data_IF_963127654300
#
_entry.id   IF_963127654300
#
_cell.length_a   1.000
_cell.length_b   1.000
_cell.length_c   1.000
_cell.angle_alpha   90.00
_cell.angle_beta   90.00
_cell.angle_gamma   90.00
#
_symmetry.space_group_name_H-M   'P 1'
#
loop_
_entity.id
_entity.type
_entity.pdbx_description
1 polymer ?
#
# COMPACT_ATOMS: atom_id res chain seq x y z
N UNK A 1 15.73 17.98 -2.32
CA UNK A 1 16.02 17.29 -1.22
C UNK A 1 15.34 15.88 -1.33
N UNK A 2 15.69 14.79 -1.32
CA UNK A 2 15.84 13.13 -1.06
C UNK A 2 14.35 12.72 0.09
N UNK A 3 13.50 12.99 0.24
CA UNK A 3 12.82 11.96 1.46
C UNK A 3 13.31 10.90 1.56
N UNK A 4 14.72 9.99 2.16
CA UNK A 4 14.43 8.40 1.92
C UNK A 4 13.44 7.90 2.83
N UNK A 5 12.60 7.42 2.22
CA UNK A 5 11.41 6.55 2.42
C UNK A 5 12.25 5.51 3.11
N UNK A 6 11.72 5.93 4.27
CA UNK A 6 12.11 4.11 5.03
C UNK A 6 11.09 3.01 5.38
N UNK A 7 10.85 2.26 4.96
CA UNK A 7 9.94 1.19 5.39
C UNK A 7 10.11 0.34 7.32
N UNK A 8 11.19 0.82 7.75
CA UNK A 8 11.65 0.95 9.11
C UNK A 8 11.01 2.11 10.18
N UNK A 9 10.10 2.21 10.88
CA UNK A 9 9.72 3.33 11.88
C UNK A 9 10.75 4.00 12.14
N UNK A 10 10.92 5.40 12.11
CA UNK A 10 12.05 6.08 12.95
C UNK A 10 11.28 6.28 14.52
N UNK A 11 10.45 6.27 14.46
CA UNK A 11 9.68 6.62 16.23
C UNK A 11 9.03 5.07 16.28
N UNK A 12 9.08 4.92 17.46
CA UNK A 12 8.58 3.47 18.00
C UNK A 12 8.47 4.04 19.73
N UNK A 13 7.27 3.41 20.41
CA UNK A 13 6.56 3.43 21.19
C UNK A 13 5.97 2.20 21.58
N UNK A 14 6.22 2.18 23.15
CA UNK A 14 5.27 0.48 23.88
C UNK A 14 6.50 -0.49 23.61
N UNK A 15 5.77 -1.68 24.13
CA UNK A 15 6.60 -2.89 24.29
C UNK A 15 5.38 -4.08 23.89
N UNK A 16 6.04 -4.96 23.39
CA UNK A 16 5.39 -6.35 23.17
C UNK A 16 3.86 -5.80 22.19
N UNK A 17 3.12 -6.62 23.10
CA UNK A 17 1.66 -6.39 22.48
C UNK A 17 1.35 -5.03 21.68
N UNK A 18 1.45 -3.58 22.21
CA UNK A 18 1.22 -2.16 22.50
C UNK A 18 2.66 -1.75 21.55
N UNK A 19 3.40 -2.47 21.12
CA UNK A 19 4.35 -2.10 20.26
C UNK A 19 4.00 -1.09 19.05
N UNK A 20 4.27 -0.28 19.21
CA UNK A 20 3.79 0.97 17.83
C UNK A 20 4.72 1.60 16.70
N UNK A 21 4.66 1.51 15.58
CA UNK A 21 5.55 2.82 14.70
C UNK A 21 4.95 3.74 14.98
N UNK A 22 5.45 5.23 14.16
CA UNK A 22 4.73 6.00 13.92
C UNK A 22 5.03 6.17 12.21
N UNK A 23 4.10 5.97 11.27
CA UNK A 23 4.12 6.69 10.05
C UNK A 23 3.82 8.40 9.46
N UNK A 24 5.55 8.44 9.10
CA UNK A 24 5.10 9.91 9.23
C UNK A 24 4.59 10.91 7.57
N UNK A 25 4.42 9.78 6.44
CA UNK A 25 3.91 9.63 5.57
C UNK A 25 2.12 9.84 5.22
N UNK A 26 1.74 9.46 6.48
CA UNK A 26 -0.02 10.35 6.78
C UNK A 26 0.13 11.62 7.34
N UNK A 27 -1.13 12.53 7.36
CA UNK A 27 -2.10 13.82 7.59
C UNK A 27 -2.61 13.57 8.05
N UNK A 28 -2.93 13.78 9.43
CA UNK A 28 -2.09 13.25 10.83
C UNK A 28 -1.16 12.28 10.21
N UNK A 29 0.24 12.15 10.99
CA UNK A 29 0.87 10.96 11.72
C UNK A 29 -0.07 9.96 12.21
N UNK A 30 0.46 8.74 11.77
CA UNK A 30 -0.29 7.36 12.43
C UNK A 30 0.34 6.66 13.33
N UNK A 31 -0.12 6.07 14.20
CA UNK A 31 0.26 4.99 14.99
C UNK A 31 -0.19 3.54 14.82
N UNK A 32 0.71 2.96 14.62
CA UNK A 32 0.66 1.51 13.90
C UNK A 32 1.44 -0.17 14.38
N UNK A 33 0.44 -0.65 14.66
CA UNK A 33 1.07 -1.93 15.63
C UNK A 33 2.08 -2.71 14.32
N UNK A 34 3.07 -2.55 15.24
CA UNK A 34 4.19 -3.41 14.37
C UNK A 34 3.93 -5.08 14.91
N UNK A 35 3.35 -5.77 15.86
CA UNK A 35 3.70 -7.07 15.87
C UNK A 35 2.55 -7.73 15.17
N UNK A 36 1.58 -7.34 14.85
CA UNK A 36 0.54 -7.76 13.46
C UNK A 36 0.89 -7.19 12.53
N UNK A 37 2.08 -6.68 12.14
CA UNK A 37 2.43 -5.81 10.74
C UNK A 37 1.47 -5.21 10.25
N UNK A 38 0.96 -4.46 11.22
CA UNK A 38 0.31 -3.45 10.54
C UNK A 38 0.33 -2.25 9.78
N UNK A 39 1.44 -1.58 10.63
CA UNK A 39 2.69 -0.75 9.95
C UNK A 39 3.38 -0.58 8.85
N UNK A 40 4.01 -2.11 8.21
CA UNK A 40 4.68 -2.49 7.27
C UNK A 40 3.14 -2.96 5.94
N UNK A 41 2.01 -3.12 6.24
CA UNK A 41 1.24 -3.43 5.42
C UNK A 41 0.47 -2.06 4.54
N UNK A 42 0.14 -1.19 5.92
CA UNK A 42 0.34 0.41 5.53
C UNK A 42 1.28 0.83 4.73
N UNK A 43 2.26 1.21 5.04
CA UNK A 43 3.32 1.33 4.07
C UNK A 43 3.12 0.55 2.52
N UNK A 44 3.23 -0.49 2.51
CA UNK A 44 2.89 -1.03 1.35
C UNK A 44 1.78 -0.71 0.52
N UNK A 45 0.57 -0.54 1.12
CA UNK A 45 -0.65 -0.74 0.62
C UNK A 45 -0.87 1.03 0.14
N UNK A 46 -1.24 1.32 1.07
CA UNK A 46 -1.54 2.92 1.31
C UNK A 46 -0.39 3.74 0.96
N UNK A 47 0.68 3.46 1.04
CA UNK A 47 1.83 4.40 0.52
C UNK A 47 2.83 4.06 -0.97
N UNK A 48 2.15 2.88 -0.98
CA UNK A 48 2.73 2.07 -2.20
C UNK A 48 4.81 1.92 -1.99
N UNK A 49 4.72 1.38 -0.60
CA UNK A 49 6.35 1.63 -0.59
C UNK A 49 6.93 -0.21 -0.85
N UNK A 50 8.00 -0.15 -1.07
CA UNK A 50 8.69 -1.25 -1.77
C UNK A 50 9.17 -1.81 -0.12
N UNK A 51 9.25 -3.07 0.70
CA UNK A 51 9.93 -3.66 1.43
C UNK A 51 11.16 -3.86 1.24
N UNK A 52 11.31 -4.24 0.47
CA UNK A 52 12.57 -4.08 -0.39
C UNK A 52 14.05 -3.09 -0.47
N UNK A 53 12.80 -2.25 -1.61
CA UNK A 53 13.96 -1.07 -1.86
C UNK A 53 13.76 0.40 -1.14
N UNK A 54 12.90 0.22 -0.19
CA UNK A 54 12.16 0.87 0.92
C UNK A 54 11.99 2.79 -0.21
N UNK A 55 11.47 2.64 -1.58
CA UNK A 55 10.97 3.26 -2.41
C UNK A 55 9.78 2.94 -2.83
N UNK A 56 8.70 4.40 -2.82
CA UNK A 56 7.59 3.81 -4.41
C UNK A 56 7.50 3.30 -5.04
N UNK A 57 6.69 2.86 -5.37
CA UNK A 57 5.96 1.91 -6.77
C UNK A 57 5.91 2.88 -7.44
N UNK A 58 7.05 2.35 -8.91
CA UNK A 58 6.60 2.99 -10.14
C UNK A 58 4.91 3.00 -10.46
N UNK A 59 4.67 4.25 -10.40
CA UNK A 59 3.46 4.34 -11.43
C UNK A 59 3.28 3.44 -12.46
N UNK A 60 1.62 3.27 -13.04
CA UNK A 60 1.83 2.20 -13.99
C UNK A 60 1.98 3.32 -15.58
N UNK A 61 2.45 2.85 -16.57
CA UNK A 61 2.73 3.65 -17.63
C UNK A 61 1.66 4.67 -18.17
N UNK A 62 0.19 3.57 -18.00
CA UNK A 62 -0.95 4.29 -18.73
C UNK A 62 -2.21 3.34 -18.04
N UNK A 63 -3.03 3.88 -17.77
CA UNK A 63 -4.58 3.59 -17.25
C UNK A 63 -5.41 3.25 -18.62
N UNK A 64 -6.10 2.34 -18.47
CA UNK A 64 -7.30 2.14 -19.72
C UNK A 64 -8.73 1.71 -18.63
N UNK A 65 -9.87 1.85 -19.48
CA UNK A 65 -10.75 1.02 -19.11
C UNK A 65 -10.65 0.02 -20.28
N UNK A 66 -11.30 -1.27 -20.26
CA UNK A 66 -11.22 -2.06 -21.22
C UNK A 66 -12.49 -2.32 -21.34
N UNK A 67 -13.11 -1.99 -22.55
CA UNK A 67 -14.30 -1.60 -23.23
C UNK A 67 -15.33 -3.01 -22.97
N UNK A 68 -14.94 -4.15 -23.19
CA UNK A 68 -15.34 -5.54 -23.27
C UNK A 68 -15.28 -6.35 -21.51
N UNK A 69 -14.61 -5.55 -20.77
CA UNK A 69 -15.26 -6.17 -19.28
C UNK A 69 -15.63 -4.83 -18.23
N UNK A 70 -15.41 -3.76 -18.84
CA UNK A 70 -15.55 -2.63 -17.78
C UNK A 70 -14.56 -2.38 -16.81
N UNK A 71 -13.24 -3.19 -16.65
CA UNK A 71 -12.52 -3.57 -15.55
C UNK A 71 -11.66 -2.08 -15.87
N UNK A 72 -10.93 -1.46 -14.42
CA UNK A 72 -9.73 -1.09 -15.12
C UNK A 72 -8.62 -1.58 -14.86
N UNK A 73 -7.63 -1.38 -15.73
CA UNK A 73 -6.55 -2.05 -16.41
C UNK A 73 -5.18 -0.75 -16.38
N UNK A 74 -4.29 -1.13 -16.08
CA UNK A 74 -3.16 -0.67 -15.79
C UNK A 74 -1.93 -1.18 -16.25
N UNK A 75 -0.89 -0.39 -17.59
CA UNK A 75 0.34 -0.86 -18.24
C UNK A 75 1.43 -0.88 -17.40
N UNK A 76 1.81 -2.23 -17.25
CA UNK A 76 2.77 -2.75 -16.25
C UNK A 76 4.15 -2.15 -16.97
N UNK A 77 5.00 -1.24 -16.34
CA UNK A 77 6.61 -0.51 -17.35
C UNK A 77 7.51 -1.53 -17.27
N UNK A 78 7.28 -2.55 -16.66
CA UNK A 78 8.62 -3.60 -16.79
C UNK A 78 8.04 -5.06 -17.86
N UNK A 79 7.10 -5.10 -18.18
CA UNK A 79 6.53 -6.09 -18.90
C UNK A 79 5.76 -6.14 -20.48
N UNK A 80 5.06 -4.49 -20.13
CA UNK A 80 4.62 -4.26 -21.30
C UNK A 80 3.10 -4.53 -21.24
N UNK A 81 2.81 -5.44 -20.14
CA UNK A 81 1.72 -5.75 -20.30
C UNK A 81 0.02 -5.01 -19.49
N UNK A 82 -0.49 -5.21 -19.93
CA UNK A 82 -1.73 -4.42 -18.97
C UNK A 82 -2.91 -5.56 -17.95
N UNK A 83 -2.59 -5.39 -17.16
CA UNK A 83 -2.77 -6.19 -15.95
C UNK A 83 -3.89 -5.55 -15.30
N UNK A 84 -4.77 -6.00 -15.11
CA UNK A 84 -6.21 -5.66 -13.98
C UNK A 84 -5.73 -4.96 -12.93
N UNK A 85 -6.32 -3.90 -12.33
CA UNK A 85 -5.34 -2.22 -11.54
C UNK A 85 -6.55 -2.90 -10.05
N UNK A 86 -8.06 -3.53 -10.42
CA UNK A 86 -8.61 -4.48 -9.24
C UNK A 86 -8.70 -6.04 -9.68
N UNK A 87 -9.06 -6.44 -8.39
CA UNK A 87 -9.79 -7.73 -8.36
C UNK A 87 -11.04 -8.12 -9.07
N UNK A 88 -10.88 -9.14 -10.19
CA UNK A 88 -11.77 -9.17 -10.79
C UNK A 88 -13.39 -10.11 -9.82
N UNK A 89 -12.70 -9.94 -8.66
CA UNK A 89 -13.58 -10.90 -7.72
C UNK A 89 -14.35 -9.67 -6.67
N UNK A 90 -14.45 -8.46 -7.36
CA UNK A 90 -14.83 -6.93 -6.36
C UNK A 90 -16.28 -7.69 -6.28
N UNK A 91 -16.74 -8.27 -4.80
CA UNK A 91 -17.94 -8.42 -4.63
C UNK A 91 -17.75 -7.42 -3.23
N UNK A 92 -18.97 -7.64 -3.19
CA UNK A 92 -19.94 -6.68 -1.67
C UNK A 92 -19.13 -7.55 -0.67
N UNK A 93 -18.77 -6.97 0.39
CA UNK A 93 -18.15 -7.42 1.86
C UNK A 93 -19.27 -7.84 2.74
N UNK A 94 -19.30 -9.30 3.03
CA UNK A 94 -19.81 -9.75 4.29
C UNK A 94 -19.91 -9.35 5.26
N UNK A 95 -18.37 -8.68 5.24
CA UNK A 95 -17.97 -8.08 6.71
C UNK A 95 -17.64 -6.63 6.29
N UNK A 96 -17.98 -5.56 6.53
CA UNK A 96 -17.75 -4.24 5.96
C UNK A 96 -16.29 -3.82 6.86
N UNK A 97 -16.01 -4.37 7.32
CA UNK A 97 -15.34 -4.08 8.77
C UNK A 97 -13.55 -4.86 8.46
N UNK A 98 -13.35 -5.22 7.87
CA UNK A 98 -12.21 -6.15 7.01
C UNK A 98 -11.44 -5.60 6.23
N UNK A 99 -12.19 -3.96 5.72
CA UNK A 99 -11.32 -3.42 4.56
C UNK A 99 -11.31 -2.51 6.20
N UNK A 100 -9.72 -2.10 5.67
CA UNK A 100 -8.84 -1.39 6.96
C UNK A 100 -8.79 0.22 5.93
#
# INVERSE_FOLDING_TARGET
>A
MLILVRYTPRWVRGVGKSKEGLCPHCEPARWLKTKISAYWYHLNYQHGISSITGKPFVQPTAERVNKKTGMKEALCHKCNKWILNQSPRDKDVLVPEIYW
#
